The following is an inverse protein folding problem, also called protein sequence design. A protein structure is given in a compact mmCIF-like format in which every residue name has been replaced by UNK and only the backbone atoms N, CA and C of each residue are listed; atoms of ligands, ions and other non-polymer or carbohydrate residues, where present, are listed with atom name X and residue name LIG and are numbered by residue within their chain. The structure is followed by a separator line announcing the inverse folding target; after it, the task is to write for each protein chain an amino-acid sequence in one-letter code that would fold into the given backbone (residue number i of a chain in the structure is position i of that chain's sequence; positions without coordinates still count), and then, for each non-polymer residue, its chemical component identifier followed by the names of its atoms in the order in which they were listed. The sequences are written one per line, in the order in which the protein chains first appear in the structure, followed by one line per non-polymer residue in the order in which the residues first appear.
data_IF_076445910655
#
_entry.id   IF_076445910655
#
_cell.length_a   1.000
_cell.length_b   1.000
_cell.length_c   1.000
_cell.angle_alpha   90.00
_cell.angle_beta   90.00
_cell.angle_gamma   90.00
#
_symmetry.space_group_name_H-M   'P 1'
#
loop_
_entity.id
_entity.type
_entity.pdbx_description
1 polymer ?
#
# COMPACT_ATOMS: atom_id res chain seq x y z
N UNK A 1 0.15 15.86 1.11
CA UNK A 1 -0.43 14.51 2.03
C UNK A 1 -1.10 13.33 0.54
N UNK A 2 -0.40 12.35 1.06
CA UNK A 2 -0.86 11.52 -0.14
C UNK A 2 -1.89 10.37 0.33
N UNK A 3 -2.47 9.60 -0.66
CA UNK A 3 -3.69 8.97 -0.69
C UNK A 3 -3.17 7.86 -1.17
N UNK A 4 -3.20 6.83 -0.09
CA UNK A 4 -2.46 5.26 -0.60
C UNK A 4 -3.36 4.52 -1.18
N UNK A 5 -3.28 3.95 -2.53
CA UNK A 5 -4.09 2.80 -3.50
C UNK A 5 -3.61 1.78 -2.80
N UNK A 6 -4.56 0.86 -3.03
CA UNK A 6 -4.47 -0.89 -2.85
C UNK A 6 -3.20 -0.79 -3.52
N UNK A 7 -2.56 -0.56 -4.53
CA UNK A 7 -1.80 -1.57 -5.02
C UNK A 7 -0.30 -1.08 -4.13
N UNK A 8 -0.01 0.19 -3.68
CA UNK A 8 0.97 0.25 -2.85
C UNK A 8 1.01 -0.82 -1.82
N UNK A 9 0.37 -1.25 -1.13
CA UNK A 9 0.12 -2.05 -0.29
C UNK A 9 0.47 -3.60 -1.21
N UNK A 10 -0.21 -4.00 -1.94
CA UNK A 10 -0.02 -5.02 -2.66
C UNK A 10 1.82 -5.20 -3.30
N UNK A 11 2.07 -4.44 -3.36
CA UNK A 11 3.44 -4.61 -3.94
C UNK A 11 4.51 -4.93 -2.97
N UNK A 12 4.46 -4.15 -1.71
CA UNK A 12 4.98 -4.69 -0.49
C UNK A 12 4.90 -5.84 0.59
N UNK A 13 3.32 -6.10 0.62
CA UNK A 13 2.80 -7.18 1.15
C UNK A 13 2.93 -8.86 0.44
N UNK A 14 2.90 -8.49 -0.89
CA UNK A 14 3.09 -9.60 -2.25
C UNK A 14 4.18 -9.77 -2.82
N UNK A 15 5.56 -9.24 -2.30
CA UNK A 15 6.90 -8.88 -2.85
C UNK A 15 6.88 -9.07 -4.24
N UNK A 16 6.14 -7.83 -4.95
CA UNK A 16 6.07 -7.40 -6.47
C UNK A 16 7.41 -6.97 -6.73
N UNK A 17 7.46 -6.94 -8.43
CA UNK A 17 8.26 -6.26 -8.99
C UNK A 17 8.54 -4.73 -8.42
N UNK A 18 7.57 -3.85 -7.54
CA UNK A 18 8.37 -3.12 -7.20
C UNK A 18 7.82 -2.57 -5.90
N UNK A 19 8.62 -3.47 -4.89
CA UNK A 19 8.52 -3.70 -3.52
C UNK A 19 9.41 -2.63 -2.97
N UNK A 20 10.76 -3.11 -3.60
CA UNK A 20 11.13 -1.89 -3.17
C UNK A 20 11.35 -0.27 -2.96
N UNK A 21 10.87 0.12 -4.46
CA UNK A 21 10.52 1.14 -4.63
C UNK A 21 9.57 1.77 -4.03
N UNK A 22 8.11 0.94 -3.31
CA UNK A 22 7.64 1.12 -2.45
C UNK A 22 8.11 1.55 -0.86
N UNK A 23 8.83 0.95 -0.59
CA UNK A 23 9.85 0.47 0.37
C UNK A 23 10.73 2.09 0.98
N UNK A 24 11.36 2.77 -0.63
CA UNK A 24 11.93 3.96 -0.13
C UNK A 24 10.66 4.70 -0.53
N UNK A 25 10.23 4.87 -1.00
CA UNK A 25 9.19 6.13 -1.03
C UNK A 25 8.36 6.29 0.78
N UNK A 26 7.77 4.98 0.93
CA UNK A 26 7.23 5.19 2.41
C UNK A 26 8.00 5.59 3.43
N UNK A 27 9.74 5.50 3.41
CA UNK A 27 10.77 5.76 4.67
C UNK A 27 10.84 6.91 3.90
N UNK A 28 10.98 7.70 2.66
CA UNK A 28 11.23 8.67 2.18
C UNK A 28 10.13 10.27 2.55
N UNK A 29 8.95 9.80 3.09
CA UNK A 29 7.74 10.66 4.01
C UNK A 29 8.13 10.22 5.19
N UNK A 30 7.26 11.27 6.01
CA UNK A 30 6.91 11.12 7.21
C UNK A 30 5.16 10.41 7.26
N UNK A 31 5.31 9.87 7.97
CA UNK A 31 3.72 8.45 8.20
C UNK A 31 2.62 9.45 8.15
N UNK A 32 2.30 10.38 8.94
CA UNK A 32 1.48 11.06 9.11
C UNK A 32 1.25 11.93 7.56
N UNK A 33 1.73 11.93 6.59
CA UNK A 33 1.24 12.56 5.67
C UNK A 33 0.63 11.43 4.52
N UNK A 34 0.61 10.14 4.62
CA UNK A 34 0.04 9.07 4.26
C UNK A 34 -1.52 8.97 4.80
N UNK A 35 -2.32 8.96 4.23
CA UNK A 35 -3.72 8.00 4.38
C UNK A 35 -3.73 6.94 3.33
N UNK A 36 -5.19 6.77 3.85
CA UNK A 36 -5.31 5.26 3.29
C UNK A 36 -7.00 5.42 3.09
N UNK A 37 -7.93 5.21 2.09
CA UNK A 37 -9.28 4.66 2.09
C UNK A 37 -9.75 3.91 2.38
N UNK A 38 -11.24 4.18 3.05
CA UNK A 38 -11.66 2.87 3.90
C UNK A 38 -11.94 1.41 2.30
N UNK A 39 -12.14 2.12 1.06
CA UNK A 39 -12.39 1.43 0.38
C UNK A 39 -10.88 0.42 -0.06
N UNK A 40 -9.67 1.29 -0.24
CA UNK A 40 -8.59 0.52 -0.38
C UNK A 40 -8.32 -0.68 0.63
N UNK A 41 -8.66 -0.40 2.00
CA UNK A 41 -8.28 -1.27 2.82
C UNK A 41 -8.98 -2.30 3.03
N UNK A 42 -10.78 -2.33 2.56
CA UNK A 42 -11.59 -3.12 1.73
C UNK A 42 -10.96 -4.11 0.88
N UNK A 43 -10.78 -3.47 -0.47
CA UNK A 43 -10.24 -3.93 -1.65
C UNK A 43 -8.53 -4.91 -1.37
N UNK A 44 -7.93 -4.33 -0.24
CA UNK A 44 -6.79 -5.15 0.02
C UNK A 44 -7.18 -6.44 0.64
N UNK A 45 -8.00 -5.97 1.72
CA UNK A 45 -8.61 -7.41 2.47
C UNK A 45 -9.26 -8.54 1.57
N UNK A 46 -9.71 -8.58 0.55
CA UNK A 46 -10.30 -9.13 -0.50
C UNK A 46 -9.10 -10.00 -1.24
N UNK A 47 -8.25 -8.75 -1.55
CA UNK A 47 -7.24 -9.79 -2.55
C UNK A 47 -6.71 -10.50 -1.48
N UNK A 48 -5.93 -10.63 -0.29
CA UNK A 48 -5.28 -11.12 0.69
C UNK A 48 -5.32 -12.50 1.19
N UNK A 49 -7.12 -12.13 1.28
CA UNK A 49 -7.78 -13.46 1.86
C UNK A 49 -8.94 -13.84 1.82
N UNK A 50 -9.57 -13.60 0.90
CA UNK A 50 -10.69 -14.29 -0.12
C UNK A 50 -10.42 -14.26 -1.48
N UNK A 51 -9.74 -15.57 -1.41
CA UNK A 51 -9.13 -16.56 -2.84
C UNK A 51 -11.03 -17.03 -3.16
#
# INVERSE_FOLDING_TARGET
MYLLDTNIFLELLLDQERADDVEKLLRSVPRERFHISEFSLYSMGIVLFRR
#
